data_IF_133951473600
#
_entry.id   IF_133951473600
#
_cell.length_a   1.000
_cell.length_b   1.000
_cell.length_c   1.000
_cell.angle_alpha   90.00
_cell.angle_beta   90.00
_cell.angle_gamma   90.00
#
_symmetry.space_group_name_H-M   'P 1'
#
loop_
_entity.id
_entity.type
_entity.pdbx_description
1 polymer ?
#
# COMPACT_ATOMS: atom_id res chain seq x y z
N UNK A 1 -34.38 31.08 55.64
CA UNK A 1 -35.96 30.79 55.38
C UNK A 1 -36.22 30.13 54.36
N UNK A 2 -37.12 29.10 54.20
CA UNK A 2 -38.08 28.56 52.90
C UNK A 2 -38.56 29.31 52.36
N UNK A 3 -39.75 28.84 51.26
CA UNK A 3 -39.92 27.64 50.33
C UNK A 3 -40.18 28.33 48.97
N UNK A 4 -41.28 27.27 47.87
CA UNK A 4 -41.10 25.79 47.70
C UNK A 4 -40.69 25.93 46.23
N UNK A 5 -40.48 24.78 45.37
CA UNK A 5 -41.14 23.34 45.66
C UNK A 5 -42.36 23.15 44.79
N UNK A 6 -43.10 22.27 43.87
CA UNK A 6 -41.77 21.44 43.19
C UNK A 6 -42.72 20.65 41.95
N UNK A 7 -41.99 20.65 41.04
CA UNK A 7 -42.14 19.84 39.65
C UNK A 7 -44.02 18.97 39.43
N UNK A 8 -43.74 18.67 38.24
CA UNK A 8 -45.15 17.52 37.94
C UNK A 8 -44.58 16.68 36.53
N UNK A 9 -44.56 15.33 35.86
CA UNK A 9 -44.87 14.46 34.70
C UNK A 9 -45.26 13.63 34.79
N UNK A 10 -45.43 13.21 33.52
CA UNK A 10 -46.02 11.36 33.28
C UNK A 10 -47.41 11.30 33.60
N UNK A 11 -48.50 10.04 32.80
CA UNK A 11 -48.21 10.00 31.57
C UNK A 11 -49.21 8.64 31.06
N UNK A 12 -49.46 8.38 29.67
CA UNK A 12 -50.60 7.55 29.25
C UNK A 12 -52.22 7.99 29.15
N UNK A 13 -53.17 7.22 27.92
CA UNK A 13 -53.04 6.77 26.73
C UNK A 13 -54.40 6.65 26.41
N UNK A 14 -54.25 6.59 25.28
CA UNK A 14 -55.65 6.55 23.98
C UNK A 14 -56.59 5.11 24.68
N UNK A 15 -58.06 5.56 23.74
CA UNK A 15 -58.32 4.62 22.62
C UNK A 15 -59.37 5.47 21.40
N UNK A 16 -59.11 5.27 20.47
CA UNK A 16 -60.28 4.53 19.37
C UNK A 16 -62.23 5.29 19.13
N UNK A 17 -62.14 6.20 18.78
CA UNK A 17 -62.85 6.27 17.26
C UNK A 17 -64.52 5.83 17.40
N UNK A 18 -65.20 6.66 16.78
CA UNK A 18 -66.47 6.40 15.68
C UNK A 18 -67.03 7.59 15.14
N UNK A 19 -67.69 7.35 13.67
CA UNK A 19 -68.82 8.23 12.94
C UNK A 19 -68.09 9.60 12.20
N UNK A 20 -68.69 9.59 11.32
CA UNK A 20 -69.69 9.25 10.45
C UNK A 20 -70.09 10.36 9.01
N UNK A 21 -70.55 9.92 7.77
CA UNK A 21 -70.12 10.94 6.73
C UNK A 21 -70.39 10.50 5.63
N UNK A 22 -71.30 10.76 4.48
CA UNK A 22 -71.37 10.04 3.10
C UNK A 22 -70.71 10.26 1.69
N UNK A 23 -70.23 9.60 0.83
CA UNK A 23 -69.66 9.93 -0.04
C UNK A 23 -70.63 10.33 -1.27
N UNK A 24 -70.23 11.01 -2.63
CA UNK A 24 -71.03 11.06 -3.44
C UNK A 24 -70.93 10.10 -4.46
N UNK A 25 -71.94 9.33 -5.36
CA UNK A 25 -72.52 8.40 -6.04
C UNK A 25 -71.37 8.38 -7.36
N UNK A 26 -71.80 7.01 -7.52
CA UNK A 26 -71.58 6.23 -8.85
C UNK A 26 -72.04 6.60 -10.14
N UNK A 27 -71.58 6.48 -11.34
CA UNK A 27 -72.52 6.03 -12.81
C UNK A 27 -70.93 5.29 -13.07
N UNK A 28 -70.91 3.82 -13.89
CA UNK A 28 -70.16 3.21 -14.58
C UNK A 28 -70.51 2.24 -15.59
N UNK A 29 -69.46 2.04 -16.57
CA UNK A 29 -69.92 0.67 -17.11
C UNK A 29 -68.39 -0.14 -17.56
N UNK A 30 -69.00 -1.13 -17.90
CA UNK A 30 -67.90 -2.30 -18.32
C UNK A 30 -68.45 -3.66 -19.15
N UNK A 31 -67.32 -4.28 -20.03
CA UNK A 31 -66.11 -4.36 -20.27
C UNK A 31 -65.84 -4.77 -21.67
N UNK A 32 -64.93 -4.53 -22.24
CA UNK A 32 -64.21 -5.17 -23.66
C UNK A 32 -63.16 -5.92 -23.13
N UNK A 33 -62.83 -7.07 -23.45
CA UNK A 33 -61.48 -7.42 -23.48
C UNK A 33 -60.93 -7.43 -24.99
N UNK A 34 -59.53 -7.00 -25.43
CA UNK A 34 -58.57 -7.19 -26.94
C UNK A 34 -57.07 -7.07 -26.42
N UNK A 35 -56.55 -7.97 -27.21
CA UNK A 35 -54.93 -7.95 -27.68
C UNK A 35 -54.12 -8.22 -26.02
N UNK A 36 -52.79 -8.40 -26.43
CA UNK A 36 -51.67 -8.40 -25.60
C UNK A 36 -50.47 -8.44 -26.08
N UNK A 37 -49.47 -7.95 -25.79
CA UNK A 37 -48.13 -7.98 -26.00
C UNK A 37 -47.56 -7.23 -26.57
N UNK A 38 -46.32 -6.17 -25.70
CA UNK A 38 -45.28 -5.77 -26.47
C UNK A 38 -44.91 -4.24 -25.63
N UNK A 39 -43.95 -3.98 -25.59
CA UNK A 39 -43.03 -3.04 -25.80
C UNK A 39 -43.16 -2.01 -24.03
N UNK A 40 -42.42 -1.67 -23.34
CA UNK A 40 -40.59 -1.66 -23.68
C UNK A 40 -40.18 -0.45 -23.00
N UNK A 41 -38.65 -0.90 -22.84
CA UNK A 41 -37.62 -0.49 -21.65
C UNK A 41 -37.72 -0.81 -20.36
N UNK A 42 -36.94 -0.98 -19.73
CA UNK A 42 -34.82 -0.66 -19.71
C UNK A 42 -34.55 -1.86 -18.91
N UNK A 43 -33.05 -1.51 -18.94
CA UNK A 43 -31.86 -1.28 -19.30
C UNK A 43 -30.54 -1.99 -20.24
N UNK A 44 -29.66 -1.83 -20.29
CA UNK A 44 -28.66 -2.59 -20.58
C UNK A 44 -27.10 -1.86 -21.04
N UNK A 45 -26.83 -1.07 -19.49
CA UNK A 45 -25.79 0.04 -19.77
C UNK A 45 -24.60 -0.83 -18.85
N UNK A 46 -24.15 -1.43 -20.34
CA UNK A 46 -22.46 -2.33 -19.69
C UNK A 46 -20.88 -1.26 -18.95
N UNK A 47 -20.52 -2.37 -18.27
CA UNK A 47 -19.38 -1.94 -17.79
C UNK A 47 -18.31 -1.55 -18.52
N UNK A 48 -17.57 -0.51 -18.27
CA UNK A 48 -16.59 -0.08 -18.99
C UNK A 48 -15.25 -0.23 -17.84
N UNK A 49 -14.01 -1.07 -18.49
CA UNK A 49 -12.51 -1.22 -17.77
C UNK A 49 -12.39 -1.19 -19.05
N UNK A 50 -10.98 0.38 -18.91
CA UNK A 50 -10.36 0.41 -19.70
C UNK A 50 -9.36 -0.32 -20.09
N UNK A 51 -9.05 -1.51 -21.24
CA UNK A 51 -7.86 -1.88 -21.33
C UNK A 51 -6.66 -0.92 -22.35
N UNK A 52 -5.93 -0.85 -21.45
CA UNK A 52 -4.61 0.03 -21.98
C UNK A 52 -3.36 -0.97 -22.25
N UNK A 53 -3.34 -1.61 -23.65
CA UNK A 53 -2.92 -2.72 -24.16
C UNK A 53 -1.11 -1.83 -23.96
N UNK A 54 -0.40 -2.91 -23.57
CA UNK A 54 1.16 -2.37 -23.51
C UNK A 54 1.59 -3.38 -24.73
N UNK A 55 2.64 -2.92 -25.55
CA UNK A 55 2.87 -3.95 -26.92
C UNK A 55 4.29 -4.90 -25.64
N UNK A 56 3.52 -6.15 -25.37
CA UNK A 56 4.75 -7.34 -25.36
C UNK A 56 5.49 -7.75 -26.29
N UNK A 57 7.03 -6.92 -26.15
CA UNK A 57 8.06 -7.40 -27.25
C UNK A 57 8.05 -8.69 -27.32
N UNK A 58 8.23 -9.85 -28.06
CA UNK A 58 8.30 -10.79 -28.28
C UNK A 58 9.68 -11.51 -27.73
N UNK A 59 9.91 -12.89 -26.94
CA UNK A 59 11.12 -13.44 -26.20
C UNK A 59 11.81 -13.34 -27.45
N UNK A 60 13.18 -13.23 -27.13
CA UNK A 60 14.16 -14.09 -28.18
C UNK A 60 14.83 -15.40 -27.79
N UNK A 61 14.93 -16.19 -28.69
CA UNK A 61 15.59 -17.64 -28.64
C UNK A 61 16.52 -17.39 -27.49
N UNK A 62 17.13 -18.86 -26.04
CA UNK A 62 18.58 -18.65 -25.67
C UNK A 62 19.55 -19.02 -27.04
N UNK A 63 20.50 -18.39 -26.49
CA UNK A 63 22.13 -18.67 -27.06
C UNK A 63 22.08 -19.85 -26.54
N UNK A 64 23.21 -21.04 -27.60
CA UNK A 64 23.29 -22.01 -26.84
C UNK A 64 25.03 -21.53 -26.07
N UNK A 65 25.27 -22.44 -25.10
CA UNK A 65 26.50 -22.48 -24.10
C UNK A 65 27.28 -22.84 -24.63
N UNK A 66 28.24 -22.57 -25.44
CA UNK A 66 29.43 -23.07 -25.96
C UNK A 66 30.15 -23.56 -25.13
N UNK A 67 30.61 -25.07 -25.45
CA UNK A 67 31.77 -25.87 -24.33
C UNK A 67 33.02 -25.78 -24.40
N UNK A 68 34.08 -25.11 -23.31
CA UNK A 68 35.17 -25.14 -23.32
C UNK A 68 35.69 -25.75 -22.64
N UNK A 69 36.99 -26.36 -23.17
CA UNK A 69 38.05 -27.43 -21.97
C UNK A 69 38.62 -26.58 -21.09
N UNK A 70 39.23 -27.36 -20.03
CA UNK A 70 39.97 -26.89 -18.98
C UNK A 70 40.96 -26.48 -18.94
N UNK A 71 41.59 -25.54 -18.93
CA UNK A 71 42.95 -25.61 -19.08
C UNK A 71 44.23 -26.05 -17.67
N UNK A 72 44.56 -27.07 -17.48
CA UNK A 72 45.30 -27.35 -16.47
C UNK A 72 46.98 -26.57 -16.53
N UNK A 73 47.55 -26.01 -16.18
CA UNK A 73 49.03 -25.85 -15.62
C UNK A 73 49.62 -26.45 -15.43
N UNK A 74 50.38 -27.30 -16.24
CA UNK A 74 51.64 -28.29 -16.04
C UNK A 74 52.59 -27.53 -14.41
N UNK A 75 53.25 -28.21 -13.94
CA UNK A 75 54.45 -27.22 -13.13
C UNK A 75 55.07 -28.71 -13.43
N UNK A 76 56.31 -28.11 -14.35
CA UNK A 76 57.64 -29.00 -14.07
C UNK A 76 58.44 -28.60 -13.85
N UNK A 77 59.61 -29.35 -13.01
CA UNK A 77 60.31 -28.83 -12.07
C UNK A 77 61.43 -29.75 -11.41
N UNK A 78 61.92 -30.91 -11.89
CA UNK A 78 62.94 -31.47 -11.15
C UNK A 78 64.36 -31.05 -10.97
N UNK A 79 64.93 -30.77 -9.73
CA UNK A 79 66.20 -30.78 -9.30
C UNK A 79 66.31 -31.89 -8.75
N UNK A 80 67.61 -33.08 -9.06
CA UNK A 80 67.72 -33.84 -7.37
C UNK A 80 69.44 -33.57 -7.07
N UNK A 81 69.56 -32.99 -5.97
CA UNK A 81 71.29 -33.02 -5.05
C UNK A 81 70.82 -33.48 -4.13
N UNK A 82 70.77 -35.09 -3.72
CA UNK A 82 71.88 -35.67 -2.81
C UNK A 82 72.30 -35.49 -1.36
N UNK A 83 71.94 -35.70 -0.31
CA UNK A 83 72.34 -37.40 0.30
C UNK A 83 72.14 -37.62 1.22
N UNK A 84 71.65 -38.58 1.33
CA UNK A 84 72.22 -40.08 2.55
C UNK A 84 71.79 -39.17 4.37
N UNK A 85 71.59 -40.09 5.15
CA UNK A 85 70.84 -41.31 5.73
C UNK A 85 69.84 -41.54 6.48
N UNK A 86 68.88 -42.34 6.77
CA UNK A 86 68.79 -42.98 7.94
C UNK A 86 67.90 -42.70 9.06
N UNK A 87 66.75 -42.76 9.01
CA UNK A 87 66.12 -43.54 10.39
C UNK A 87 65.22 -44.36 10.22
N UNK A 88 65.03 -45.53 10.79
CA UNK A 88 63.31 -46.42 11.14
C UNK A 88 62.31 -45.74 11.83
N UNK A 89 61.44 -45.34 10.83
CA UNK A 89 60.22 -44.26 11.75
C UNK A 89 58.75 -45.78 11.52
N UNK A 90 58.27 -46.10 12.38
CA UNK A 90 56.84 -46.78 12.34
C UNK A 90 55.77 -46.39 11.84
N UNK A 91 55.02 -46.87 10.89
CA UNK A 91 53.74 -46.46 9.89
C UNK A 91 52.68 -45.77 11.45
N UNK A 92 52.75 -44.27 11.02
CA UNK A 92 51.06 -43.84 11.72
C UNK A 92 50.10 -43.53 10.49
N UNK A 93 48.83 -44.31 10.70
CA UNK A 93 47.99 -43.70 9.40
C UNK A 93 47.57 -42.21 9.53
N UNK A 94 47.18 -41.55 8.46
CA UNK A 94 46.86 -40.34 8.09
C UNK A 94 45.63 -39.89 8.80
N UNK A 95 45.54 -39.61 10.07
CA UNK A 95 44.02 -38.81 10.37
C UNK A 95 44.45 -37.81 9.68
N UNK A 96 44.00 -37.65 8.41
CA UNK A 96 43.71 -35.88 8.56
C UNK A 96 42.74 -35.21 8.87
N UNK A 97 43.26 -34.45 9.63
CA UNK A 97 42.27 -33.38 10.42
C UNK A 97 41.73 -32.37 9.21
N UNK A 98 40.36 -33.08 8.95
CA UNK A 98 39.43 -32.54 8.26
C UNK A 98 39.13 -30.67 8.89
N UNK A 99 39.98 -29.66 8.07
CA UNK A 99 39.43 -28.80 9.18
C UNK A 99 37.97 -28.01 8.41
N UNK A 100 37.29 -27.97 9.43
CA UNK A 100 36.10 -27.88 9.08
C UNK A 100 35.48 -26.31 8.95
N UNK A 101 35.69 -26.27 7.74
CA UNK A 101 35.59 -24.42 7.07
C UNK A 101 34.44 -24.18 7.35
N UNK A 102 34.92 -23.41 8.45
CA UNK A 102 33.15 -22.55 9.01
C UNK A 102 32.98 -22.08 7.87
N UNK A 103 31.30 -22.87 8.19
CA UNK A 103 29.96 -22.93 6.91
C UNK A 103 29.99 -21.36 6.88
N UNK A 104 29.92 -20.48 5.98
CA UNK A 104 29.91 -18.96 5.70
C UNK A 104 28.38 -19.09 5.64
N UNK A 105 27.53 -19.29 6.41
CA UNK A 105 26.39 -18.25 6.20
C UNK A 105 26.79 -16.94 5.90
N UNK A 106 25.76 -16.68 5.05
CA UNK A 106 26.03 -15.46 3.89
C UNK A 106 24.75 -14.33 5.34
N UNK A 107 25.65 -13.21 5.32
CA UNK A 107 24.80 -12.47 5.85
C UNK A 107 23.60 -12.61 5.71
N UNK A 108 22.62 -12.56 6.90
CA UNK A 108 21.12 -12.24 6.67
C UNK A 108 20.78 -11.06 6.72
N UNK A 109 20.29 -10.45 5.59
CA UNK A 109 19.95 -9.18 5.48
C UNK A 109 18.72 -8.75 6.60
N UNK A 110 18.57 -6.86 6.78
CA UNK A 110 18.21 -6.69 7.59
C UNK A 110 16.78 -6.36 6.73
N UNK A 111 15.84 -7.48 6.49
CA UNK A 111 14.83 -6.85 5.37
C UNK A 111 13.52 -5.87 6.24
N UNK A 112 13.66 -6.09 7.52
CA UNK A 112 12.94 -4.89 8.55
C UNK A 112 13.45 -4.04 8.45
N UNK A 113 14.81 -3.78 8.71
CA UNK A 113 15.22 -2.17 8.31
C UNK A 113 15.50 -1.94 6.80
N UNK A 114 16.07 -2.39 5.62
CA UNK A 114 15.47 -2.17 4.28
C UNK A 114 14.06 -1.73 3.86
N UNK A 115 13.04 -2.76 4.45
CA UNK A 115 11.52 -1.52 4.65
C UNK A 115 11.38 -0.31 5.34
N UNK A 116 11.82 -0.23 6.14
CA UNK A 116 11.45 0.90 7.11
C UNK A 116 12.71 2.11 6.10
N UNK A 117 13.51 1.89 5.73
CA UNK A 117 14.70 2.56 5.27
C UNK A 117 14.22 3.03 4.38
N UNK A 118 13.01 2.23 3.32
CA UNK A 118 12.02 2.82 2.21
C UNK A 118 11.31 3.44 2.83
N UNK A 119 9.93 3.24 3.43
CA UNK A 119 9.19 3.59 4.68
C UNK A 119 10.28 5.07 5.50
N UNK A 120 10.59 5.22 5.46
CA UNK A 120 11.16 7.16 6.03
C UNK A 120 11.51 7.75 4.66
N UNK A 121 11.84 7.13 3.37
CA UNK A 121 11.86 8.05 1.91
C UNK A 121 10.20 8.61 1.91
N UNK A 122 9.34 7.75 1.98
CA UNK A 122 8.04 7.48 1.95
C UNK A 122 7.91 8.77 2.78
N UNK A 123 7.73 8.69 4.12
CA UNK A 123 7.40 9.85 4.95
C UNK A 123 8.33 11.13 4.56
N UNK A 124 9.40 11.47 4.44
CA UNK A 124 10.35 12.52 4.16
C UNK A 124 9.16 13.56 2.69
N UNK A 125 8.80 11.97 1.82
CA UNK A 125 8.29 12.55 0.28
C UNK A 125 6.59 13.15 0.90
N UNK A 126 6.19 12.60 2.29
CA UNK A 126 4.61 12.86 2.41
C UNK A 126 4.85 14.17 3.39
N UNK A 127 5.64 14.15 4.07
CA UNK A 127 5.91 15.90 4.82
C UNK A 127 6.45 16.62 3.59
N UNK A 128 6.63 16.61 2.61
CA UNK A 128 7.35 17.75 1.38
C UNK A 128 5.80 18.02 0.76
N UNK A 129 4.98 16.56 0.83
CA UNK A 129 3.47 16.51 0.18
C UNK A 129 2.55 17.18 0.82
N UNK A 130 2.63 17.13 2.37
CA UNK A 130 1.87 17.89 3.33
C UNK A 130 2.12 19.21 3.12
N UNK A 131 3.57 19.90 3.21
CA UNK A 131 3.80 20.85 3.12
C UNK A 131 3.58 22.10 2.01
N UNK A 132 3.51 21.47 0.66
CA UNK A 132 3.02 22.14 -0.70
C UNK A 132 1.38 22.02 -0.36
N UNK A 133 0.52 21.08 0.05
CA UNK A 133 -0.45 21.31 0.07
C UNK A 133 -1.04 22.65 0.87
N UNK A 134 0.13 22.64 1.95
CA UNK A 134 0.08 23.70 2.93
C UNK A 134 0.40 25.19 2.20
N UNK A 135 0.84 25.27 1.21
CA UNK A 135 0.76 26.13 0.02
C UNK A 135 2.60 26.58 -0.02
N UNK A 136 3.78 25.46 0.31
CA UNK A 136 4.78 25.57 0.43
C UNK A 136 5.61 25.20 -1.53
N UNK A 137 5.10 25.55 -2.46
CA UNK A 137 5.67 25.82 -3.73
C UNK A 137 7.02 25.28 -4.11
N UNK A 138 8.16 25.40 -2.95
CA UNK A 138 9.13 24.99 -2.92
C UNK A 138 8.98 23.41 -3.01
N UNK A 139 8.22 23.05 -2.01
CA UNK A 139 8.64 21.74 -1.47
C UNK A 139 7.80 20.90 -2.35
N UNK A 140 6.95 21.07 -3.82
CA UNK A 140 7.17 20.23 -4.42
C UNK A 140 8.34 19.42 -5.42
N UNK A 141 9.30 19.82 -5.02
CA UNK A 141 10.55 19.63 -5.77
C UNK A 141 10.74 18.63 -4.66
N UNK A 142 11.01 19.01 -3.65
CA UNK A 142 11.49 17.59 -2.68
C UNK A 142 10.26 16.40 -2.56
N UNK A 143 9.04 16.27 -2.77
CA UNK A 143 8.26 15.38 -3.51
C UNK A 143 8.95 14.64 -4.70
N UNK A 144 9.26 15.30 -5.74
CA UNK A 144 9.66 14.88 -6.86
C UNK A 144 11.12 14.03 -6.89
N UNK A 145 11.91 14.45 -5.78
CA UNK A 145 13.20 14.14 -5.17
C UNK A 145 12.92 12.81 -4.94
N UNK A 146 12.22 13.14 -3.45
CA UNK A 146 11.71 11.46 -3.14
C UNK A 146 11.55 10.68 -3.55
N UNK A 147 10.85 10.36 -4.56
CA UNK A 147 11.06 9.32 -5.71
C UNK A 147 11.79 8.60 -5.87
N UNK A 148 12.85 9.25 -6.66
CA UNK A 148 13.82 8.20 -7.09
C UNK A 148 14.84 7.77 -5.63
N UNK A 149 14.72 8.47 -5.02
CA UNK A 149 15.20 7.56 -3.61
C UNK A 149 14.55 6.76 -3.22
N UNK A 150 13.38 6.48 -3.53
CA UNK A 150 12.48 5.19 -2.80
C UNK A 150 12.64 4.30 -3.67
N UNK A 151 12.53 4.32 -4.92
CA UNK A 151 12.63 3.34 -5.67
C UNK A 151 14.12 2.31 -5.65
N UNK A 152 15.32 3.77 -4.99
CA UNK A 152 17.10 3.11 -4.62
C UNK A 152 16.39 2.24 -4.07
N UNK A 153 16.00 2.20 -3.09
CA UNK A 153 15.64 2.00 -1.33
C UNK A 153 14.98 0.59 -1.60
N UNK A 154 13.81 0.39 -2.96
CA UNK A 154 13.00 -0.72 -3.25
C UNK A 154 14.60 -1.36 -3.97
N UNK A 155 15.10 -0.97 -5.06
CA UNK A 155 16.13 -1.94 -5.93
C UNK A 155 16.98 -2.10 -4.87
N UNK A 156 17.03 -1.66 -3.54
CA UNK A 156 18.39 -2.83 -2.82
C UNK A 156 17.26 -3.49 -1.89
N UNK A 157 16.32 -3.56 -1.55
CA UNK A 157 15.68 -4.44 -1.25
C UNK A 157 14.71 -5.19 -1.86
N UNK A 158 14.96 -5.42 -2.64
CA UNK A 158 14.42 -6.77 -3.89
C UNK A 158 16.18 -7.08 -4.56
N UNK A 159 17.43 -6.79 -4.47
CA UNK A 159 18.12 -7.27 -4.41
C UNK A 159 18.81 -7.81 -3.13
N UNK A 160 18.54 -7.77 -1.76
CA UNK A 160 19.08 -8.11 -0.93
C UNK A 160 18.07 -9.60 -0.58
N UNK A 161 16.81 -9.64 -1.12
CA UNK A 161 16.08 -10.38 -1.05
C UNK A 161 16.55 -11.72 -2.22
N UNK A 162 17.34 -11.18 -3.46
CA UNK A 162 17.43 -12.43 -4.07
C UNK A 162 19.25 -13.25 -3.70
N UNK A 163 19.48 -12.39 -2.53
CA UNK A 163 20.77 -12.76 -2.01
C UNK A 163 20.66 -13.76 -0.71
N UNK A 164 19.51 -13.52 -0.21
CA UNK A 164 19.05 -14.17 1.14
C UNK A 164 18.96 -15.56 1.14
N UNK A 165 19.67 -16.12 2.01
CA UNK A 165 19.41 -17.91 1.97
C UNK A 165 18.46 -17.99 2.90
N UNK A 166 18.16 -17.13 4.25
CA UNK A 166 16.59 -17.13 5.07
C UNK A 166 16.53 -15.52 5.01
N UNK A 167 15.30 -15.86 5.37
CA UNK A 167 14.41 -14.33 5.31
C UNK A 167 12.95 -14.40 6.72
N UNK A 168 12.89 -13.10 7.94
CA UNK A 168 12.07 -13.77 8.93
C UNK A 168 10.78 -13.47 8.53
N UNK A 169 10.23 -12.67 7.08
CA UNK A 169 9.16 -12.75 6.31
C UNK A 169 9.44 -13.37 5.24
N UNK A 170 8.22 -14.12 4.23
CA UNK A 170 7.98 -14.43 3.67
C UNK A 170 8.37 -13.55 2.25
N UNK A 171 8.83 -13.86 1.50
CA UNK A 171 9.37 -13.22 0.16
C UNK A 171 7.99 -12.51 -0.72
N UNK A 172 7.14 -12.97 -0.74
CA UNK A 172 5.94 -12.64 -1.67
C UNK A 172 5.89 -11.09 -0.48
N UNK A 173 5.18 -11.49 0.96
CA UNK A 173 4.64 -10.18 2.06
C UNK A 173 5.29 -9.05 2.02
N UNK A 174 6.92 -9.60 1.89
CA UNK A 174 8.20 -8.60 2.13
C UNK A 174 7.87 -7.44 0.79
N UNK A 175 7.43 -7.84 -0.53
CA UNK A 175 7.59 -7.41 -1.84
C UNK A 175 6.49 -6.37 -1.92
N UNK A 176 4.61 -7.43 -1.18
CA UNK A 176 4.29 -6.79 -1.50
C UNK A 176 3.71 -5.15 -0.56
N UNK A 177 4.40 -5.32 0.43
CA UNK A 177 4.83 -3.74 1.12
C UNK A 177 5.51 -3.22 0.79
N UNK A 178 6.41 -3.20 0.38
CA UNK A 178 8.10 -2.16 -0.52
C UNK A 178 6.84 -1.93 -1.83
N UNK A 179 6.22 -2.81 -2.40
CA UNK A 179 5.53 -2.19 -3.08
C UNK A 179 4.03 -1.29 -2.62
N UNK A 180 3.86 -1.51 -1.86
CA UNK A 180 2.24 -0.49 -0.87
C UNK A 180 3.15 0.84 -0.73
N UNK A 181 4.14 1.06 0.09
CA UNK A 181 4.74 1.85 0.51
C UNK A 181 5.87 2.39 -0.79
N UNK A 182 6.04 1.88 -1.72
CA UNK A 182 6.14 2.80 -2.92
C UNK A 182 5.29 3.57 -3.65
N UNK A 183 4.52 2.45 -3.90
CA UNK A 183 2.69 3.31 -4.39
C UNK A 183 2.33 3.92 -3.76
N UNK A 184 2.57 4.43 -2.88
CA UNK A 184 2.28 5.21 -1.93
C UNK A 184 3.04 6.79 -2.14
N UNK A 185 3.84 6.92 -2.37
CA UNK A 185 5.19 8.00 -2.40
C UNK A 185 4.94 8.23 -4.02
N UNK A 186 4.91 7.47 -5.32
CA UNK A 186 3.91 7.74 -6.74
C UNK A 186 3.13 8.11 -7.08
N UNK A 187 1.93 7.78 -6.12
CA UNK A 187 1.08 8.28 -6.02
C UNK A 187 0.86 10.18 -5.77
N UNK A 188 1.92 10.32 -4.53
CA UNK A 188 1.42 11.76 -4.32
C UNK A 188 2.46 12.38 -4.88
N UNK A 189 3.32 11.73 -5.59
CA UNK A 189 4.51 12.42 -6.32
C UNK A 189 3.51 12.75 -7.93
N UNK A 190 2.80 12.20 -8.10
CA UNK A 190 2.05 11.97 -9.48
C UNK A 190 0.72 13.20 -9.31
N UNK A 191 0.46 13.04 -7.80
CA UNK A 191 -0.61 14.20 -7.91
C UNK A 191 -0.62 15.51 -7.87
N UNK A 192 1.09 15.86 -7.35
CA UNK A 192 1.59 17.02 -7.79
C UNK A 192 1.90 17.45 -8.86
N UNK A 193 2.26 16.28 -9.70
CA UNK A 193 2.41 16.82 -11.25
C UNK A 193 1.18 17.08 -11.79
N UNK A 194 -0.16 16.35 -11.61
CA UNK A 194 -1.31 16.58 -11.90
C UNK A 194 -1.69 17.78 -11.64
N UNK A 195 -1.71 18.20 -10.36
CA UNK A 195 -1.95 19.50 -10.22
C UNK A 195 -1.48 20.84 -11.01
N UNK A 196 -0.01 20.93 -11.10
CA UNK A 196 0.85 21.41 -12.26
C UNK A 196 0.32 21.59 -13.57
N UNK A 197 -0.19 20.38 -14.20
CA UNK A 197 -0.48 20.29 -15.92
C UNK A 197 -1.97 20.39 -15.36
N UNK A 198 -3.00 20.28 -14.09
CA UNK A 198 -4.35 21.12 -14.34
C UNK A 198 -4.32 22.46 -14.02
N UNK A 199 -3.33 23.29 -13.00
CA UNK A 199 -3.39 24.54 -13.13
C UNK A 199 -4.26 24.34 -12.00
N UNK A 200 -3.77 23.42 -10.73
CA UNK A 200 -4.77 23.70 -9.77
C UNK A 200 -4.02 23.87 -8.54
N UNK A 201 -4.01 24.92 -7.69
CA UNK A 201 -4.12 25.50 -6.25
C UNK A 201 -4.02 23.96 -5.50
N UNK A 202 -3.55 23.83 -4.15
CA UNK A 202 -4.54 22.82 -3.27
C UNK A 202 -5.04 23.79 -2.52
N UNK A 203 -6.08 23.43 -1.77
CA UNK A 203 -7.06 23.70 -0.76
C UNK A 203 -6.76 23.10 0.81
N UNK A 204 -7.84 23.69 1.55
CA UNK A 204 -7.63 23.01 3.22
C UNK A 204 -8.19 21.51 2.86
N UNK A 205 -9.15 21.00 2.35
CA UNK A 205 -9.52 19.83 1.98
C UNK A 205 -8.25 19.52 1.46
N UNK A 206 -7.59 19.69 0.41
CA UNK A 206 -6.55 18.36 -0.19
C UNK A 206 -5.09 18.42 0.91
N UNK A 207 -4.70 19.81 2.26
CA UNK A 207 -4.11 19.74 2.71
C UNK A 207 -4.43 18.95 3.85
N UNK A 208 -5.24 19.29 4.63
CA UNK A 208 -5.80 18.14 5.41
C UNK A 208 -5.78 16.45 5.60
N UNK A 209 -6.62 16.11 4.20
CA UNK A 209 -6.02 14.58 3.29
C UNK A 209 -4.10 14.27 3.84
N UNK A 210 -3.67 14.83 3.32
CA UNK A 210 -2.30 14.99 2.91
C UNK A 210 -1.89 14.92 4.52
N UNK A 211 -1.70 15.99 5.66
CA UNK A 211 -1.19 15.36 6.85
C UNK A 211 -1.76 14.11 7.41
N UNK A 212 -2.86 13.66 7.06
CA UNK A 212 -3.61 12.09 7.62
C UNK A 212 -2.78 11.14 6.68
N UNK A 213 -2.04 11.14 5.64
CA UNK A 213 -1.39 9.98 5.05
C UNK A 213 -0.24 9.86 5.59
N UNK A 214 0.18 11.43 6.06
CA UNK A 214 1.71 10.56 6.83
C UNK A 214 1.45 10.63 8.28
N UNK A 215 0.26 10.74 8.69
CA UNK A 215 -0.16 10.59 10.52
C UNK A 215 -0.08 8.98 10.06
N UNK A 216 -1.04 8.56 8.87
CA UNK A 216 -1.30 6.61 8.79
C UNK A 216 -0.21 6.29 8.10
N UNK A 217 0.76 6.71 7.46
CA UNK A 217 2.37 6.11 7.11
C UNK A 217 3.05 5.87 8.31
N UNK A 218 3.31 6.62 9.66
CA UNK A 218 3.76 6.81 10.51
C UNK A 218 3.27 5.30 11.52
N UNK A 219 2.59 5.16 11.47
CA UNK A 219 1.62 3.84 11.58
C UNK A 219 1.55 2.44 10.72
N UNK A 220 2.14 3.11 10.01
CA UNK A 220 2.65 1.68 8.93
C UNK A 220 4.06 1.36 9.12
N UNK A 221 4.89 2.24 9.43
CA UNK A 221 6.20 2.78 9.83
C UNK A 221 6.37 1.56 11.22
N UNK A 222 5.70 2.07 12.17
CA UNK A 222 5.38 1.28 13.56
C UNK A 222 5.09 0.08 13.92
N UNK A 223 3.94 -0.50 12.34
CA UNK A 223 3.78 -1.38 12.59
C UNK A 223 4.60 -2.78 12.02
N UNK A 224 5.41 -2.18 10.73
CA UNK A 224 6.82 -2.69 10.18
C UNK A 224 7.56 -2.84 11.29
N UNK A 225 8.26 -1.76 11.96
CA UNK A 225 9.14 -1.92 13.22
C UNK A 225 8.67 -2.88 14.26
N UNK A 226 7.49 -3.66 14.72
CA UNK A 226 6.90 -4.89 14.96
C UNK A 226 6.77 -5.79 14.92
N UNK A 227 6.98 -6.11 13.76
CA UNK A 227 6.86 -7.00 12.27
C UNK A 227 8.11 -8.31 13.04
N UNK A 228 8.82 -7.73 14.09
CA UNK A 228 9.47 -9.39 13.96
C UNK A 228 10.03 -9.61 15.78
N UNK A 229 9.33 -8.69 16.44
CA UNK A 229 9.59 -8.69 17.80
C UNK A 229 8.15 -8.66 18.87
N UNK A 230 6.99 -8.06 18.65
CA UNK A 230 5.68 -7.98 18.74
C UNK A 230 4.95 -8.17 17.67
N UNK A 231 3.25 -9.07 17.58
CA UNK A 231 2.62 -9.24 16.94
C UNK A 231 1.39 -8.36 17.15
N UNK A 232 1.17 -8.22 18.39
CA UNK A 232 -0.03 -7.38 19.34
C UNK A 232 -0.18 -6.08 18.91
N UNK A 233 1.43 -5.28 19.21
CA UNK A 233 1.98 -4.17 18.67
C UNK A 233 1.86 -4.22 17.56
N UNK A 234 2.47 -5.41 16.23
CA UNK A 234 2.26 -4.48 14.75
C UNK A 234 0.69 -4.68 14.38
N UNK A 235 0.01 -5.61 14.63
CA UNK A 235 -1.22 -5.51 14.44
C UNK A 235 -1.95 -4.50 15.25
N UNK A 236 -1.94 -3.94 16.45
CA UNK A 236 -2.70 -2.60 16.72
C UNK A 236 -1.71 -0.99 15.86
N UNK A 237 -0.84 -1.44 15.87
CA UNK A 237 -0.47 -0.17 14.73
C UNK A 237 -0.76 -0.42 13.38
N UNK A 238 -0.89 -1.52 12.52
CA UNK A 238 -1.77 -1.59 11.29
C UNK A 238 -3.25 -1.00 11.68
N UNK A 239 -3.97 -1.83 12.54
CA UNK A 239 -5.20 -0.81 12.94
C UNK A 239 -5.34 0.51 12.97
N UNK A 240 -4.08 1.06 13.67
CA UNK A 240 -4.38 2.50 14.01
C UNK A 240 -4.14 3.41 12.24
N UNK A 241 -3.33 2.78 11.40
CA UNK A 241 -3.17 3.27 9.97
C UNK A 241 -4.60 3.32 9.28
N UNK A 242 -5.25 1.86 9.03
CA UNK A 242 -7.14 1.78 8.75
C UNK A 242 -7.39 2.85 9.78
N UNK A 243 -7.86 3.32 10.80
CA UNK A 243 -8.34 4.19 11.48
C UNK A 243 -8.06 5.75 11.13
N UNK A 244 -6.52 5.87 10.84
CA UNK A 244 -6.33 7.50 10.32
C UNK A 244 -7.02 7.47 8.94
N UNK A 245 -6.71 6.30 7.91
CA UNK A 245 -7.38 6.37 6.95
C UNK A 245 -9.02 6.18 6.66
N UNK A 246 -9.38 6.46 7.55
CA UNK A 246 -10.91 6.68 8.19
C UNK A 246 -11.09 7.91 7.84
N UNK A 247 -10.45 8.67 8.61
CA UNK A 247 -10.26 10.34 8.60
C UNK A 247 -9.79 10.48 7.29
N UNK A 248 -9.15 10.28 6.78
CA UNK A 248 -8.99 10.37 4.89
C UNK A 248 -10.36 10.60 4.28
N UNK A 249 -10.89 8.97 4.46
CA UNK A 249 -12.08 8.98 3.70
C UNK A 249 -13.20 10.17 4.04
N UNK A 250 -13.40 10.43 5.33
CA UNK A 250 -13.96 11.35 6.43
C UNK A 250 -13.70 13.14 5.55
N UNK A 251 -12.49 13.54 5.21
CA UNK A 251 -11.72 14.45 4.53
C UNK A 251 -12.48 14.80 3.28
N UNK A 252 -11.95 13.57 2.46
CA UNK A 252 -12.62 13.13 1.45
C UNK A 252 -14.40 13.38 0.96
N UNK A 253 -14.94 13.39 1.86
CA UNK A 253 -16.60 14.05 1.86
C UNK A 253 -16.66 14.86 2.23
N UNK A 254 -16.12 15.62 3.05
CA UNK A 254 -16.12 16.82 3.62
C UNK A 254 -16.17 18.00 2.52
N UNK A 255 -14.74 17.70 2.01
CA UNK A 255 -14.12 18.54 0.87
C UNK A 255 -15.54 18.07 -0.43
N UNK A 256 -15.71 17.21 -0.69
CA UNK A 256 -16.80 16.64 -1.87
C UNK A 256 -18.10 17.47 -1.46
N UNK A 257 -18.41 17.63 -0.53
CA UNK A 257 -19.70 18.65 -0.30
C UNK A 257 -19.13 20.22 -0.03
N UNK A 258 -17.97 20.35 0.18
CA UNK A 258 -17.71 21.96 0.16
C UNK A 258 -17.69 22.42 -1.78
N UNK A 259 -17.45 21.42 -2.41
CA UNK A 259 -17.03 21.53 -3.75
C UNK A 259 -18.69 21.87 -4.21
N UNK A 260 -19.52 21.42 -3.79
CA UNK A 260 -20.86 21.74 -3.85
C UNK A 260 -20.91 23.28 -4.19
N UNK A 261 -20.60 23.79 -3.08
CA UNK A 261 -20.79 25.81 -3.12
C UNK A 261 -19.73 26.72 -3.65
N UNK A 262 -18.65 25.41 -4.94
CA UNK A 262 -17.47 26.67 -5.62
C UNK A 262 -18.32 27.04 -6.84
N UNK A 263 -18.58 27.88 -7.50
CA UNK A 263 -18.85 28.61 -8.06
C UNK A 263 -18.57 28.20 -9.77
N UNK A 264 -17.16 28.25 -9.62
CA UNK A 264 -16.27 27.17 -10.97
C UNK A 264 -16.69 26.22 -11.28
N UNK A 265 -17.33 25.65 -12.30
CA UNK A 265 -17.34 24.30 -12.79
C UNK A 265 -16.35 23.94 -12.98
N UNK A 266 -14.65 24.74 -13.60
CA UNK A 266 -13.71 23.89 -13.65
C UNK A 266 -12.66 23.96 -12.61
N UNK A 267 -12.95 24.97 -11.61
CA UNK A 267 -11.46 24.52 -10.47
C UNK A 267 -12.38 23.57 -9.76
N UNK A 268 -14.29 23.19 -9.64
CA UNK A 268 -14.86 22.18 -8.96
C UNK A 268 -14.32 21.08 -9.88
N UNK A 269 -13.92 20.67 -10.44
CA UNK A 269 -13.42 19.54 -11.44
C UNK A 269 -12.09 19.17 -11.20
N UNK A 270 -11.20 20.12 -11.20
CA UNK A 270 -9.70 20.17 -10.75
C UNK A 270 -9.68 19.47 -9.35
N UNK A 271 -10.18 20.16 -8.30
CA UNK A 271 -10.09 19.83 -7.13
C UNK A 271 -10.51 18.30 -6.97
N UNK A 272 -12.12 17.82 -7.31
CA UNK A 272 -12.19 16.70 -6.91
C UNK A 272 -11.68 15.54 -8.08
N UNK A 273 -10.41 15.54 -8.61
CA UNK A 273 -9.90 14.81 -9.40
C UNK A 273 -8.09 14.80 -8.19
N UNK A 274 -7.78 15.67 -7.51
CA UNK A 274 -6.41 15.58 -6.65
C UNK A 274 -7.84 15.17 -5.20
N UNK A 275 -8.76 15.15 -5.12
CA UNK A 275 -9.35 14.56 -3.82
C UNK A 275 -9.39 12.97 -4.07
N UNK A 276 -10.09 12.77 -5.48
CA UNK A 276 -9.74 11.05 -5.69
C UNK A 276 -8.41 10.41 -6.03
N UNK A 277 -7.44 11.34 -6.34
CA UNK A 277 -5.93 10.76 -6.09
C UNK A 277 -5.55 10.86 -4.33
N UNK A 278 -6.16 11.65 -3.80
CA UNK A 278 -6.00 11.06 -2.21
C UNK A 278 -6.81 10.06 -2.04
N UNK A 279 -8.04 9.90 -1.86
CA UNK A 279 -8.80 8.62 -1.70
C UNK A 279 -8.36 7.40 -2.46
N UNK A 280 -7.59 7.46 -3.29
CA UNK A 280 -6.69 6.26 -3.66
C UNK A 280 -5.68 5.84 -3.32
N UNK A 281 -4.52 7.43 -2.82
CA UNK A 281 -3.71 6.86 -1.34
C UNK A 281 -3.93 5.93 -0.72
N UNK A 282 -4.91 6.30 -0.12
CA UNK A 282 -5.75 5.89 1.24
C UNK A 282 -6.37 4.92 0.99
N UNK A 283 -6.05 4.12 0.05
CA UNK A 283 -6.90 2.53 -0.26
C UNK A 283 -5.66 2.15 -0.46
N UNK A 284 -4.22 2.34 -0.93
CA UNK A 284 -3.45 1.63 -0.90
C UNK A 284 -2.11 2.12 0.29
N UNK A 285 -2.91 2.59 1.56
CA UNK A 285 -2.64 2.71 2.73
C UNK A 285 -3.17 1.33 3.38
N UNK A 286 -4.40 1.11 3.01
CA UNK A 286 -5.33 0.00 3.29
C UNK A 286 -4.57 -1.37 2.75
N UNK A 287 -4.15 -1.50 1.72
CA UNK A 287 -3.81 -2.60 0.97
C UNK A 287 -2.53 -2.76 1.88
N UNK A 288 -1.36 -1.90 2.67
CA UNK A 288 0.07 -1.99 2.74
C UNK A 288 -1.29 -2.59 4.40
N UNK A 289 -1.87 -2.23 4.95
CA UNK A 289 -2.19 -2.89 6.66
C UNK A 289 -2.66 -4.22 6.68
N UNK A 290 -3.59 -3.99 5.76
CA UNK A 290 -4.28 -6.03 5.64
C UNK A 290 -3.03 -6.40 5.45
N UNK A 291 -1.76 -6.03 4.12
CA UNK A 291 -0.72 -7.10 4.43
C UNK A 291 -0.19 -7.46 5.60
N UNK A 292 0.27 -6.27 6.56
CA UNK A 292 0.93 -7.05 7.72
C UNK A 292 0.18 -7.61 9.06
N UNK A 293 -1.04 -7.38 8.63
CA UNK A 293 -2.34 -8.51 9.30
C UNK A 293 -1.78 -9.71 8.67
N UNK A 294 -1.76 -10.08 7.56
CA UNK A 294 -1.83 -11.33 6.78
C UNK A 294 -1.41 -11.78 6.85
N UNK A 295 0.52 -11.53 7.01
CA UNK A 295 1.69 -11.69 7.52
C UNK A 295 1.92 -12.12 9.27
N UNK A 296 0.99 -11.46 9.44
CA UNK A 296 1.22 -11.80 11.42
C UNK A 296 0.33 -13.15 11.63
N UNK A 297 -0.21 -13.49 10.70
CA UNK A 297 -1.83 -14.51 11.05
C UNK A 297 -1.10 -15.56 10.38
N UNK A 298 -0.37 -15.77 9.19
CA UNK A 298 0.07 -16.41 8.35
C UNK A 298 1.84 -17.01 9.24
N UNK A 299 2.19 -16.21 10.17
CA UNK A 299 3.55 -17.09 10.89
C UNK A 299 2.76 -17.47 12.71
N UNK A 300 1.39 -17.49 12.74
CA UNK A 300 0.74 -18.09 14.02
C UNK A 300 0.28 -19.69 13.50
#
# INVERSE_FOLDING_TARGET
MADHSHRGQAHLQDPAGRGAGEPVGLVGDHPRRVGGRRTGGDDAGRRLLDRRDRHRQAPRPPRPLGRRPPDVPRLAGHDPRRRCAGDRGVGGLGGDRVSVSRWFLPEQPDVIGLLRAQTAVTLEGLEAFARWAHGDVGAAQAVRDAEPRGDRRKRELVSALRAAFVIPLEPEDVFALSRGIDQILDYARDLVAEADVLDCAPDEGLAAMADLMGDAVRHLDDAIAALATDDDAANAAAESAIGVQHHIGNAYYRGMENLLHEGDMRARIKLRELYRRCARIGEVIIEVAERIMYAIVKQS
#
